data_IF_040029809104
#
_entry.id   IF_040029809104
#
_cell.length_a   1.000
_cell.length_b   1.000
_cell.length_c   1.000
_cell.angle_alpha   90.00
_cell.angle_beta   90.00
_cell.angle_gamma   90.00
#
_symmetry.space_group_name_H-M   'P 1'
#
loop_
_entity.id
_entity.type
_entity.pdbx_description
1 polymer ?
#
# COMPACT_ATOMS: atom_id res chain seq x y z
N UNK A 1 -0.76 -0.82 1.95
CA UNK A 1 -0.40 0.55 2.10
C UNK A 1 0.81 0.78 1.42
N UNK A 2 0.82 0.86 0.28
CA UNK A 2 2.00 1.14 -0.65
C UNK A 2 2.39 2.63 -0.65
N UNK A 3 1.45 3.33 -1.28
CA UNK A 3 1.41 5.00 -1.87
C UNK A 3 0.55 5.57 -0.49
N UNK A 4 -0.35 5.65 0.42
CA UNK A 4 -1.05 6.09 1.41
C UNK A 4 -0.13 6.50 2.72
N UNK A 5 -0.29 7.19 2.99
CA UNK A 5 0.47 7.99 3.80
C UNK A 5 -0.31 9.36 4.74
N UNK A 6 0.34 9.24 6.06
CA UNK A 6 0.00 10.54 7.34
C UNK A 6 1.21 11.27 7.57
N UNK A 7 0.61 12.19 7.89
CA UNK A 7 1.17 13.63 8.42
C UNK A 7 0.72 14.70 9.09
N UNK A 8 1.76 15.13 10.18
CA UNK A 8 1.62 16.35 10.65
C UNK A 8 2.24 17.53 10.22
N UNK A 9 0.69 18.34 9.65
CA UNK A 9 0.94 19.64 9.45
C UNK A 9 1.86 20.84 10.54
N UNK A 10 1.81 21.95 9.80
CA UNK A 10 2.27 22.92 10.96
C UNK A 10 1.04 23.66 12.20
N UNK A 11 0.24 23.66 11.64
CA UNK A 11 -0.81 23.64 12.41
C UNK A 11 -1.10 22.52 13.49
N UNK A 12 -0.20 21.36 13.36
CA UNK A 12 -0.55 20.62 14.80
C UNK A 12 -1.86 19.17 14.27
N UNK A 13 -2.14 19.06 12.73
CA UNK A 13 -3.10 18.42 12.15
C UNK A 13 -3.21 17.85 11.61
N UNK A 14 -3.32 16.08 11.97
CA UNK A 14 -3.18 14.95 11.18
C UNK A 14 -4.04 14.93 10.09
N UNK A 15 -2.94 14.97 8.61
CA UNK A 15 -3.54 15.02 7.47
C UNK A 15 -3.27 13.27 6.98
N UNK A 16 -4.09 12.96 6.19
CA UNK A 16 -3.80 11.42 5.79
C UNK A 16 -4.00 12.01 4.07
N UNK A 17 -3.34 11.37 3.29
CA UNK A 17 -3.13 11.40 1.58
C UNK A 17 -2.58 10.16 0.68
N UNK A 18 -2.57 10.39 -0.29
CA UNK A 18 -1.87 9.72 -1.21
C UNK A 18 -0.20 10.56 -1.77
N UNK A 19 1.00 9.24 -1.88
CA UNK A 19 2.38 9.47 -2.57
C UNK A 19 1.93 9.91 -4.37
N UNK A 20 2.21 10.68 -4.36
CA UNK A 20 2.40 10.82 -5.73
C UNK A 20 3.86 11.19 -6.60
N UNK A 21 4.11 11.32 -7.82
CA UNK A 21 5.35 11.42 -8.44
C UNK A 21 5.78 12.60 -8.14
N UNK A 22 5.19 13.58 -7.79
CA UNK A 22 5.85 15.05 -7.57
C UNK A 22 5.73 15.27 -6.70
N UNK A 23 5.68 14.32 -5.24
CA UNK A 23 5.14 14.66 -3.56
C UNK A 23 4.15 14.15 -3.10
N UNK A 24 3.57 14.58 -1.71
CA UNK A 24 2.31 14.03 -1.36
C UNK A 24 1.17 14.63 -1.27
N UNK A 25 -0.15 13.80 -1.30
CA UNK A 25 -1.53 14.74 -1.62
C UNK A 25 -2.45 14.67 -0.72
N UNK A 26 -2.37 15.07 0.39
CA UNK A 26 -3.15 15.50 1.17
C UNK A 26 -4.76 15.21 1.01
N UNK A 27 -5.67 14.22 1.29
CA UNK A 27 -7.23 14.43 1.07
C UNK A 27 -8.03 15.22 1.82
N UNK A 28 -7.78 15.40 2.89
CA UNK A 28 -8.47 16.09 4.32
C UNK A 28 -8.44 17.48 4.51
N UNK A 29 -7.55 17.86 3.34
CA UNK A 29 -6.74 19.35 3.44
C UNK A 29 -7.70 20.49 2.20
N UNK A 30 -8.25 20.97 2.93
CA UNK A 30 -9.59 22.11 2.30
C UNK A 30 -8.58 23.41 2.44
N UNK A 31 -8.00 23.67 1.17
CA UNK A 31 -7.31 24.98 0.78
C UNK A 31 -6.85 25.16 -0.42
N UNK A 32 -6.19 26.07 -0.56
CA UNK A 32 -5.40 26.83 -1.59
C UNK A 32 -4.31 26.23 -2.24
N UNK A 33 -3.37 26.31 -2.95
CA UNK A 33 -1.91 25.73 -3.09
C UNK A 33 -1.27 26.26 -2.43
N UNK A 34 -1.29 27.80 -2.27
CA UNK A 34 -0.49 28.23 -1.45
C UNK A 34 -0.54 27.96 0.11
N UNK A 35 -1.69 27.89 0.11
CA UNK A 35 -1.66 28.01 1.91
C UNK A 35 -1.58 26.28 2.32
N UNK A 36 -1.64 25.26 1.47
CA UNK A 36 -0.70 23.55 1.20
C UNK A 36 0.54 23.83 0.95
N UNK A 37 1.51 24.62 0.38
CA UNK A 37 2.97 24.88 0.83
C UNK A 37 3.55 25.76 1.83
N UNK A 38 2.48 26.34 2.61
CA UNK A 38 2.64 27.08 3.91
C UNK A 38 2.57 25.76 4.95
N UNK A 39 1.63 25.47 4.59
CA UNK A 39 0.95 24.19 6.25
C UNK A 39 2.08 23.04 5.92
N UNK A 40 2.70 22.34 4.84
CA UNK A 40 3.37 21.35 5.07
C UNK A 40 4.91 21.91 4.32
N UNK A 41 5.57 21.34 5.24
CA UNK A 41 7.30 21.53 4.50
C UNK A 41 7.63 20.43 4.03
N UNK A 42 8.16 20.31 2.66
CA UNK A 42 9.04 19.45 1.80
C UNK A 42 8.10 18.06 1.81
N UNK A 43 6.76 18.18 0.98
CA UNK A 43 5.65 17.45 0.50
C UNK A 43 6.93 16.53 -0.37
N UNK A 44 7.85 16.68 -1.08
CA UNK A 44 8.67 16.33 -2.33
C UNK A 44 8.83 14.80 -1.33
N UNK A 45 9.67 15.09 -0.26
CA UNK A 45 10.14 14.11 0.40
C UNK A 45 8.79 12.66 0.70
N UNK A 46 8.16 13.01 0.24
CA UNK A 46 6.88 12.00 0.37
C UNK A 46 6.40 11.34 -0.26
N UNK A 47 7.23 11.80 -1.73
CA UNK A 47 7.08 10.79 -3.01
C UNK A 47 7.14 10.22 -3.47
N UNK A 48 6.81 8.90 -4.38
CA UNK A 48 6.88 7.56 -4.32
C UNK A 48 7.89 7.38 -4.64
N UNK A 49 8.22 5.96 -3.91
CA UNK A 49 9.51 5.50 -4.20
C UNK A 49 9.57 4.58 -4.52
N UNK A 50 10.84 3.93 -5.34
CA UNK A 50 10.55 2.38 -5.70
C UNK A 50 10.36 0.92 -4.88
N UNK A 51 10.37 1.57 -3.94
CA UNK A 51 10.40 0.16 -2.74
C UNK A 51 9.00 0.22 -2.45
N UNK A 52 7.90 1.65 -2.65
CA UNK A 52 6.23 1.37 -2.64
C UNK A 52 6.11 0.47 -4.35
N UNK A 53 6.42 0.82 -5.28
CA UNK A 53 6.35 -0.12 -6.40
C UNK A 53 6.17 -1.42 -6.30
N UNK A 54 7.84 -2.00 -5.57
CA UNK A 54 7.47 -3.33 -4.99
C UNK A 54 6.67 -3.71 -4.34
N UNK A 55 6.80 -2.91 -2.97
CA UNK A 55 5.50 -3.38 -2.05
C UNK A 55 3.80 -3.82 -2.77
N UNK A 56 3.59 -3.07 -3.96
CA UNK A 56 2.41 -2.47 -4.82
C UNK A 56 2.24 -4.05 -5.60
N UNK A 57 3.31 -4.02 -6.63
CA UNK A 57 3.63 -5.42 -7.01
C UNK A 57 3.49 -6.43 -6.53
N UNK A 58 4.08 -7.09 -5.22
CA UNK A 58 4.17 -8.01 -4.27
C UNK A 58 2.61 -8.08 -3.67
N UNK A 59 2.05 -7.48 -3.07
CA UNK A 59 0.10 -7.08 -3.21
C UNK A 59 -0.39 -7.50 -3.95
N UNK A 60 0.00 -7.42 -5.13
CA UNK A 60 -1.14 -7.28 -6.25
C UNK A 60 -1.05 -9.07 -6.72
N UNK A 61 0.22 -9.47 -6.79
CA UNK A 61 0.65 -10.55 -6.79
C UNK A 61 0.18 -11.66 -5.99
N UNK A 62 0.32 -11.32 -4.65
CA UNK A 62 -0.59 -12.04 -3.61
C UNK A 62 -2.13 -11.91 -3.96
N UNK A 63 -2.90 -11.02 -3.71
CA UNK A 63 -4.22 -10.54 -4.65
C UNK A 63 -4.69 -12.03 -5.77
N UNK A 64 -3.81 -11.80 -6.91
CA UNK A 64 -4.25 -12.61 -7.82
C UNK A 64 -3.91 -14.30 -7.56
N UNK A 65 -2.31 -14.55 -6.92
CA UNK A 65 -2.54 -15.74 -6.71
C UNK A 65 -3.65 -16.04 -5.56
N UNK A 66 -4.40 -15.36 -4.55
CA UNK A 66 -5.69 -15.75 -3.71
C UNK A 66 -6.93 -15.94 -4.64
N UNK A 67 -7.02 -14.69 -5.58
CA UNK A 67 -8.24 -15.03 -6.92
C UNK A 67 -8.04 -16.48 -7.40
N UNK A 68 -6.65 -16.81 -8.22
CA UNK A 68 -6.76 -17.90 -8.98
C UNK A 68 -6.97 -19.12 -7.94
N UNK A 69 -6.99 -19.31 -6.54
CA UNK A 69 -7.08 -20.42 -5.60
C UNK A 69 -8.66 -20.70 -5.62
N UNK A 70 -9.80 -19.49 -6.24
CA UNK A 70 -10.74 -19.49 -5.97
C UNK A 70 -11.30 -20.60 -6.87
N UNK A 71 -12.09 -21.47 -6.71
CA UNK A 71 -12.93 -22.18 -6.71
C UNK A 71 -14.03 -21.98 -8.10
N UNK A 72 -14.83 -20.72 -7.86
CA UNK A 72 -15.43 -19.98 -8.99
C UNK A 72 -14.89 -19.46 -9.61
N UNK A 73 -13.67 -19.02 -9.91
CA UNK A 73 -12.38 -18.18 -10.78
C UNK A 73 -11.67 -18.73 -11.58
N UNK A 74 -11.12 -20.48 -11.06
CA UNK A 74 -11.21 -21.54 -11.23
C UNK A 74 -12.07 -22.19 -12.51
N UNK A 75 -12.93 -22.47 -12.32
CA UNK A 75 -14.05 -23.06 -13.42
C UNK A 75 -14.80 -22.21 -14.53
N UNK A 76 -14.44 -20.63 -14.15
CA UNK A 76 -14.88 -19.99 -15.44
C UNK A 76 -13.46 -19.37 -16.15
N UNK A 77 -12.34 -19.21 -16.09
CA UNK A 77 -11.08 -19.09 -16.43
C UNK A 77 -10.31 -20.42 -16.66
N UNK A 78 -10.15 -21.49 -16.20
CA UNK A 78 -9.60 -22.95 -15.88
C UNK A 78 -10.28 -23.68 -16.24
N UNK A 79 -11.17 -23.87 -16.79
CA UNK A 79 -12.29 -24.97 -17.29
C UNK A 79 -11.71 -26.03 -17.77
N UNK A 80 -10.67 -26.71 -18.12
CA UNK A 80 -10.21 -27.66 -18.16
C UNK A 80 -9.17 -27.58 -17.57
N UNK A 81 -8.53 -27.27 -16.99
CA UNK A 81 -7.60 -27.61 -15.96
C UNK A 81 -7.47 -28.73 -14.88
N UNK A 82 -6.64 -29.68 -15.35
CA UNK A 82 -6.22 -31.04 -14.79
C UNK A 82 -6.19 -30.84 -13.31
N UNK A 83 -6.17 -32.36 -12.62
CA UNK A 83 -6.16 -32.33 -11.35
C UNK A 83 -4.66 -31.83 -10.52
N UNK A 84 -3.45 -31.42 -11.53
CA UNK A 84 -2.31 -31.54 -11.49
C UNK A 84 -2.23 -29.45 -11.02
N UNK A 85 -2.97 -29.32 -12.49
CA UNK A 85 -2.70 -27.62 -12.02
C UNK A 85 -3.54 -27.20 -11.15
N UNK A 86 -4.69 -27.65 -11.24
CA UNK A 86 -5.60 -27.33 -9.95
C UNK A 86 -5.16 -27.31 -8.31
N UNK A 87 -4.46 -28.25 -8.17
CA UNK A 87 -3.47 -28.92 -6.80
C UNK A 87 -2.62 -27.57 -6.78
N UNK A 88 -1.66 -27.05 -7.75
CA UNK A 88 -0.80 -26.03 -8.09
C UNK A 88 -1.65 -24.78 -7.65
N UNK A 89 -2.61 -24.22 -8.09
CA UNK A 89 -3.42 -22.94 -7.85
C UNK A 89 -3.77 -22.75 -6.15
N UNK A 90 -4.21 -24.08 -5.86
CA UNK A 90 -5.04 -24.37 -4.46
C UNK A 90 -3.30 -23.37 -3.45
N UNK A 91 -2.36 -24.51 -3.72
CA UNK A 91 -1.30 -23.93 -3.41
C UNK A 91 -0.40 -22.83 -3.12
N UNK A 92 -0.64 -22.40 -4.45
CA UNK A 92 0.09 -20.45 -5.06
C UNK A 92 -0.23 -19.80 -4.26
N UNK A 93 -1.66 -19.37 -2.85
CA UNK A 93 -1.72 -18.72 -2.05
C UNK A 93 -1.11 -18.83 -0.99
N UNK A 94 -0.33 -19.90 -0.52
CA UNK A 94 0.76 -20.29 0.74
C UNK A 94 2.51 -19.95 0.13
N UNK A 95 2.68 -20.41 -0.83
CA UNK A 95 3.82 -19.84 -1.60
C UNK A 95 3.71 -18.32 -1.53
N UNK A 96 2.74 -17.69 -1.96
CA UNK A 96 2.76 -16.26 -2.63
C UNK A 96 2.87 -15.36 -0.82
N UNK A 97 2.05 -15.97 -0.56
CA UNK A 97 2.53 -15.40 1.29
C UNK A 97 3.61 -15.74 1.92
N UNK A 98 4.19 -16.65 1.84
CA UNK A 98 5.86 -17.01 2.35
C UNK A 98 6.76 -16.29 1.41
N UNK A 99 6.68 -15.84 0.28
CA UNK A 99 7.53 -14.84 -0.36
C UNK A 99 7.29 -13.20 -0.10
N UNK A 100 5.89 -13.38 -0.28
CA UNK A 100 5.55 -11.72 0.13
C UNK A 100 6.18 -11.37 2.12
N UNK A 101 5.61 -12.40 2.83
CA UNK A 101 6.28 -11.83 4.28
C UNK A 101 8.08 -12.06 4.10
N UNK A 102 8.94 -12.95 3.00
CA UNK A 102 10.16 -12.61 3.17
C UNK A 102 10.68 -11.09 2.70
N UNK A 103 9.78 -10.97 1.75
CA UNK A 103 10.04 -8.88 0.74
C UNK A 103 9.63 -8.32 1.71
N UNK A 104 8.50 -7.99 2.62
CA UNK A 104 7.80 -7.28 3.41
C UNK A 104 9.12 -7.05 4.86
N UNK A 105 9.60 -8.28 5.21
CA UNK A 105 10.37 -8.36 6.09
C UNK A 105 11.92 -7.80 5.27
N UNK A 106 12.58 -7.85 4.58
CA UNK A 106 13.83 -7.67 4.26
C UNK A 106 13.74 -6.06 3.72
N UNK A 107 12.88 -5.52 3.44
CA UNK A 107 12.43 -4.27 2.41
C UNK A 107 11.23 -3.78 3.09
N UNK A 108 11.02 -3.41 4.66
CA UNK A 108 10.15 -2.72 5.87
C UNK A 108 10.01 -1.72 4.50
N UNK A 109 8.42 -1.15 4.99
CA UNK A 109 7.65 0.15 4.08
C UNK A 109 8.20 1.27 5.65
N UNK A 110 8.67 2.71 4.85
CA UNK A 110 8.08 3.27 6.09
C UNK A 110 6.79 4.60 6.18
N UNK A 111 6.84 3.87 4.82
CA UNK A 111 4.86 4.84 5.03
C UNK A 111 4.02 4.84 5.96
N UNK A 112 3.27 5.33 6.83
CA UNK A 112 2.78 5.51 8.23
C UNK A 112 1.24 5.65 7.52
N UNK A 113 0.48 4.48 8.32
CA UNK A 113 -0.93 3.87 7.36
C UNK A 113 -1.80 5.09 7.86
N UNK A 114 -2.95 5.22 7.90
CA UNK A 114 -4.18 5.29 8.31
C UNK A 114 -4.06 4.62 9.36
N UNK A 115 -4.62 5.44 10.41
CA UNK A 115 -4.52 4.88 12.04
C UNK A 115 -3.26 4.65 12.47
N UNK A 116 -1.84 5.28 12.20
CA UNK A 116 -0.35 5.74 12.74
C UNK A 116 -1.09 6.85 13.42
N UNK A 117 -1.12 6.85 14.98
CA UNK A 117 -1.50 8.22 15.72
C UNK A 117 -0.61 8.36 16.40
N UNK A 118 0.47 7.90 16.36
CA UNK A 118 1.32 8.23 17.27
C UNK A 118 2.12 8.82 16.81
N UNK A 119 1.91 10.19 15.79
CA UNK A 119 2.64 11.47 15.43
C UNK A 119 1.74 12.66 15.89
N UNK A 120 0.62 12.09 16.79
CA UNK A 120 -0.31 13.60 17.22
C UNK A 120 0.80 13.82 18.42
N UNK A 121 1.12 15.33 18.65
CA UNK A 121 1.42 15.82 19.99
C UNK A 121 0.32 15.20 21.03
N UNK A 122 0.94 14.58 22.10
CA UNK A 122 0.34 14.24 23.21
C UNK A 122 -0.08 15.73 24.04
N UNK A 123 -1.19 16.71 23.83
CA UNK A 123 -1.17 17.52 25.07
C UNK A 123 -1.11 17.23 26.45
N UNK A 124 0.15 17.58 26.54
CA UNK A 124 0.33 17.76 28.53
C UNK A 124 -0.13 18.74 28.69
#
# INVERSE_FOLDING_TARGET
LSFTDSLVGRDGRLYYGAATLGGFYPFNFTGTRAERDAAFKDLSRFRVTPMDLVHAVVSALVFLAVAFADAGIQSCLFPDAGTETRELLVNLPVAAGFLASMVFMIFPTTRKSIGYTDMMPHSQ
#
